data_IF_086131932945
#
_entry.id   IF_086131932945
#
_cell.length_a   1.000
_cell.length_b   1.000
_cell.length_c   1.000
_cell.angle_alpha   90.00
_cell.angle_beta   90.00
_cell.angle_gamma   90.00
#
_symmetry.space_group_name_H-M   'P 1'
#
loop_
_entity.id
_entity.type
_entity.pdbx_description
1 polymer ?
#
# COMPACT_ATOMS: atom_id res chain seq x y z
N UNK A 1 -3.86 2.72 64.22
CA UNK A 1 -3.45 2.28 62.56
C UNK A 1 -3.18 0.83 62.55
N UNK A 2 -4.20 0.09 62.31
CA UNK A 2 -3.41 -1.26 61.69
C UNK A 2 -2.14 -1.29 61.02
N UNK A 3 -1.16 -2.38 60.78
CA UNK A 3 -0.16 -2.41 59.70
C UNK A 3 -0.87 -3.19 58.99
N UNK A 4 -0.52 -3.05 57.26
CA UNK A 4 -1.27 -3.52 56.69
C UNK A 4 -0.79 -4.98 56.10
N UNK A 5 -0.81 -5.93 56.33
CA UNK A 5 -0.18 -6.98 56.00
C UNK A 5 -0.31 -7.89 54.53
N UNK A 6 -0.24 -6.93 53.52
CA UNK A 6 -1.11 -7.49 52.11
C UNK A 6 0.86 -7.46 51.46
N UNK A 7 1.49 -9.09 51.50
CA UNK A 7 2.15 -9.09 50.61
C UNK A 7 1.88 -9.19 49.52
N UNK A 8 2.49 -8.42 48.60
CA UNK A 8 2.23 -9.08 46.90
C UNK A 8 3.53 -9.86 46.45
N UNK A 9 2.73 -11.20 46.49
CA UNK A 9 3.59 -12.00 45.49
C UNK A 9 2.89 -11.83 44.07
N UNK A 10 4.02 -10.83 43.49
CA UNK A 10 4.58 -10.70 42.13
C UNK A 10 5.12 -11.94 41.77
N UNK A 11 5.53 -12.29 40.78
CA UNK A 11 6.01 -14.11 40.52
C UNK A 11 7.41 -12.77 39.88
N UNK A 12 8.30 -13.03 40.98
CA UNK A 12 9.83 -12.41 40.42
C UNK A 12 10.15 -12.39 38.75
N UNK A 13 10.59 -10.87 38.34
CA UNK A 13 10.40 -10.73 37.09
C UNK A 13 11.49 -11.82 36.57
N UNK A 14 10.99 -12.58 35.46
CA UNK A 14 11.69 -13.71 34.98
C UNK A 14 12.80 -13.14 34.35
N UNK A 15 14.07 -13.40 34.22
CA UNK A 15 14.58 -12.89 33.49
C UNK A 15 14.81 -13.09 31.85
N UNK A 16 13.64 -12.55 31.62
CA UNK A 16 13.79 -12.28 30.49
C UNK A 16 15.20 -11.60 29.15
N UNK A 17 16.20 -11.53 29.84
CA UNK A 17 17.20 -10.75 29.25
C UNK A 17 18.36 -12.25 28.66
N UNK A 18 17.85 -13.16 28.21
CA UNK A 18 18.30 -14.72 27.85
C UNK A 18 17.43 -15.06 26.44
N UNK A 19 16.89 -14.26 25.93
CA UNK A 19 16.42 -14.65 24.87
C UNK A 19 17.70 -14.23 23.77
N UNK A 20 18.27 -15.01 23.09
CA UNK A 20 19.37 -15.34 22.33
C UNK A 20 18.99 -14.33 20.89
N UNK A 21 19.93 -13.54 20.40
CA UNK A 21 19.61 -12.50 19.37
C UNK A 21 19.11 -13.36 18.13
N UNK A 22 19.67 -14.96 17.99
CA UNK A 22 19.40 -15.49 17.13
C UNK A 22 17.38 -15.91 17.63
N UNK A 23 17.04 -15.96 18.64
CA UNK A 23 15.75 -16.26 18.78
C UNK A 23 14.26 -15.24 18.58
N UNK A 24 15.35 -13.91 19.29
CA UNK A 24 14.36 -12.68 18.58
C UNK A 24 14.61 -12.63 17.10
N UNK A 25 15.62 -12.96 16.12
CA UNK A 25 15.65 -13.28 14.67
C UNK A 25 14.41 -13.96 14.24
N UNK A 26 14.37 -15.25 14.42
CA UNK A 26 13.12 -16.19 14.44
C UNK A 26 11.96 -15.28 14.61
N UNK A 27 11.46 -14.37 15.03
CA UNK A 27 10.20 -13.67 15.58
C UNK A 27 10.05 -12.56 14.35
N UNK A 28 10.99 -12.25 13.35
CA UNK A 28 11.10 -11.17 12.69
C UNK A 28 10.54 -11.83 11.70
N UNK A 29 8.95 -11.70 11.24
CA UNK A 29 9.12 -11.85 9.29
C UNK A 29 9.40 -11.27 8.38
N UNK A 30 10.51 -12.20 7.80
CA UNK A 30 10.99 -11.55 6.62
C UNK A 30 10.19 -11.97 5.16
N UNK A 31 9.29 -12.34 5.25
CA UNK A 31 8.40 -12.37 4.08
C UNK A 31 8.08 -11.34 3.10
N UNK A 32 8.06 -11.85 1.78
CA UNK A 32 7.60 -10.61 1.02
C UNK A 32 6.70 -10.14 0.98
N UNK A 33 5.94 -9.11 1.33
CA UNK A 33 4.64 -8.42 1.83
C UNK A 33 3.83 -8.56 0.25
N UNK A 34 3.03 -9.35 0.32
CA UNK A 34 1.95 -9.32 -0.83
C UNK A 34 0.49 -8.68 -0.44
N UNK A 35 0.04 -7.75 -1.53
CA UNK A 35 -1.36 -7.49 -1.52
C UNK A 35 -2.01 -8.39 -1.90
N UNK A 36 -3.09 -8.82 -1.38
CA UNK A 36 -4.10 -10.18 -1.63
C UNK A 36 -5.43 -9.23 -2.48
N UNK A 37 -6.14 -9.38 -3.52
CA UNK A 37 -7.10 -8.89 -4.55
C UNK A 37 -8.30 -9.56 -4.51
N UNK A 38 -9.11 -9.38 -3.97
CA UNK A 38 -10.33 -10.26 -4.04
C UNK A 38 -11.11 -9.95 -4.82
N UNK A 39 -11.28 -11.16 -5.77
CA UNK A 39 -12.58 -10.50 -7.21
C UNK A 39 -13.26 -11.73 -7.22
N UNK A 40 -14.21 -11.91 -7.79
CA UNK A 40 -14.93 -12.50 -8.98
C UNK A 40 -14.21 -13.11 -9.97
N UNK A 41 -13.46 -12.47 -10.61
CA UNK A 41 -12.79 -12.96 -11.60
C UNK A 41 -11.79 -13.84 -11.73
N UNK A 42 -11.53 -14.48 -10.64
CA UNK A 42 -10.37 -15.57 -10.14
C UNK A 42 -10.78 -17.01 -10.71
N UNK A 43 -12.11 -17.30 -10.93
CA UNK A 43 -12.44 -18.13 -11.87
C UNK A 43 -12.56 -18.44 -13.08
N UNK A 44 -12.14 -17.21 -14.09
CA UNK A 44 -11.81 -16.99 -15.41
C UNK A 44 -10.63 -17.72 -15.48
N UNK A 45 -10.33 -18.31 -16.72
CA UNK A 45 -9.42 -18.80 -17.26
C UNK A 45 -7.77 -17.65 -17.21
N UNK A 46 -8.67 -16.78 -17.94
CA UNK A 46 -7.29 -15.68 -18.06
C UNK A 46 -8.59 -14.15 -17.85
N UNK A 47 -7.50 -12.97 -17.61
CA UNK A 47 -8.27 -11.84 -17.19
C UNK A 47 -7.43 -10.49 -17.49
N UNK A 48 -7.90 -9.47 -18.39
CA UNK A 48 -7.10 -8.46 -18.71
C UNK A 48 -6.53 -7.28 -16.88
N UNK A 49 -5.96 -7.32 -16.83
CA UNK A 49 -5.17 -6.39 -16.15
C UNK A 49 -4.65 -5.26 -16.65
N UNK A 50 -4.33 -3.97 -15.77
CA UNK A 50 -4.13 -2.90 -16.57
C UNK A 50 -3.85 -2.37 -15.22
N UNK A 51 -2.42 -2.03 -14.61
CA UNK A 51 -2.41 -0.91 -13.52
C UNK A 51 -2.11 0.30 -14.16
N UNK A 52 -3.32 1.48 -12.99
CA UNK A 52 -3.45 2.29 -13.48
C UNK A 52 -3.01 3.44 -12.37
N UNK A 53 -3.07 4.81 -12.67
CA UNK A 53 -3.75 6.13 -12.10
C UNK A 53 -4.77 6.61 -12.95
N UNK A 54 -5.64 6.31 -12.59
CA UNK A 54 -6.54 7.10 -13.42
C UNK A 54 -6.54 8.42 -14.03
N UNK A 55 -5.37 9.51 -13.46
CA UNK A 55 -5.25 10.56 -13.84
C UNK A 55 -4.25 10.40 -14.81
N UNK A 56 -3.48 9.72 -14.59
CA UNK A 56 -2.00 9.80 -15.48
C UNK A 56 -1.95 9.17 -16.74
N UNK A 57 -3.36 8.51 -17.19
CA UNK A 57 -3.26 7.40 -18.20
C UNK A 57 -2.53 7.84 -19.49
N UNK A 58 -2.27 9.02 -20.01
CA UNK A 58 -1.42 9.53 -20.76
C UNK A 58 0.00 10.24 -20.36
N UNK A 59 0.37 9.85 -19.57
CA UNK A 59 1.69 10.37 -19.02
C UNK A 59 2.76 9.25 -19.32
N UNK A 60 3.93 10.11 -20.44
CA UNK A 60 4.82 9.50 -20.82
C UNK A 60 6.06 8.68 -19.83
N UNK A 61 5.45 8.96 -18.13
CA UNK A 61 6.95 9.02 -17.61
C UNK A 61 6.26 7.36 -17.11
N UNK A 62 5.48 6.35 -17.33
CA UNK A 62 4.90 5.55 -16.09
C UNK A 62 5.77 4.71 -16.20
N UNK A 63 6.17 4.37 -14.94
CA UNK A 63 6.83 3.12 -14.49
C UNK A 63 5.84 1.72 -13.98
N UNK A 64 4.75 2.24 -15.09
CA UNK A 64 3.14 1.33 -14.43
C UNK A 64 2.84 0.19 -15.68
N UNK A 65 2.60 1.54 -16.98
CA UNK A 65 1.83 1.20 -18.12
C UNK A 65 2.30 0.06 -18.51
N UNK A 66 3.75 -0.50 -18.47
CA UNK A 66 4.44 -1.51 -19.22
C UNK A 66 3.89 -2.79 -18.71
N UNK A 67 3.22 -2.92 -17.22
CA UNK A 67 2.57 -3.92 -17.07
C UNK A 67 1.27 -4.46 -17.01
N UNK A 68 0.44 -3.80 -18.47
CA UNK A 68 -0.49 -4.49 -18.57
C UNK A 68 -0.80 -5.56 -19.70
N UNK A 69 -1.68 -6.33 -19.13
CA UNK A 69 -1.47 -7.70 -20.04
C UNK A 69 -2.28 -8.61 -19.74
N UNK A 70 -3.03 -9.55 -20.49
CA UNK A 70 -3.18 -10.94 -20.17
C UNK A 70 -2.84 -11.30 -18.79
N UNK A 71 -3.42 -11.92 -18.04
CA UNK A 71 -2.93 -12.89 -16.94
C UNK A 71 -3.49 -14.27 -16.15
N UNK A 72 -3.19 -15.30 -15.75
CA UNK A 72 -3.75 -15.96 -15.12
C UNK A 72 -4.13 -15.75 -13.89
N UNK A 73 -5.03 -16.46 -13.06
CA UNK A 73 -5.33 -16.38 -11.66
C UNK A 73 -4.63 -17.37 -11.52
N UNK A 74 -3.72 -16.72 -10.12
CA UNK A 74 -3.30 -17.23 -9.03
C UNK A 74 -1.27 -16.57 -9.51
N UNK A 75 -1.33 -16.42 -10.86
CA UNK A 75 -0.18 -15.50 -11.14
C UNK A 75 -0.06 -14.28 -9.97
N UNK A 76 1.31 -13.86 -9.58
CA UNK A 76 1.36 -12.22 -8.73
C UNK A 76 1.87 -11.33 -9.79
N UNK A 77 0.79 -10.26 -9.84
CA UNK A 77 1.91 -8.97 -10.38
C UNK A 77 2.84 -8.39 -9.66
N UNK A 78 3.73 -7.82 -10.33
CA UNK A 78 4.94 -7.15 -9.57
C UNK A 78 4.66 -5.76 -10.17
N UNK A 79 4.36 -4.62 -9.03
CA UNK A 79 4.04 -3.37 -9.56
C UNK A 79 5.02 -2.96 -9.41
N UNK A 80 5.66 -1.48 -9.74
CA UNK A 80 7.00 -0.74 -9.33
C UNK A 80 6.10 0.60 -9.43
N UNK A 81 5.87 0.94 -8.01
CA UNK A 81 5.85 2.40 -7.34
C UNK A 81 6.77 3.74 -7.74
N UNK A 82 6.49 4.75 -7.80
CA UNK A 82 7.91 6.19 -7.98
C UNK A 82 8.87 5.88 -6.71
N UNK A 83 9.59 6.71 -6.73
CA UNK A 83 10.67 6.42 -5.68
C UNK A 83 10.09 6.90 -4.14
N UNK A 84 10.35 7.35 -3.20
CA UNK A 84 9.73 7.20 -1.98
C UNK A 84 10.58 8.58 -1.54
N UNK A 85 11.78 8.84 -2.28
CA UNK A 85 12.40 9.79 -1.82
C UNK A 85 11.74 11.25 -2.90
N UNK A 86 10.91 11.20 -3.77
CA UNK A 86 10.51 12.23 -4.21
C UNK A 86 9.01 12.85 -3.78
N UNK A 87 8.10 12.84 -2.65
CA UNK A 87 7.28 13.33 -1.98
C UNK A 87 6.54 13.69 -3.23
N UNK A 88 6.43 13.80 -4.03
CA UNK A 88 5.56 14.05 -5.32
C UNK A 88 3.70 13.56 -5.43
N UNK A 89 3.83 12.31 -4.57
CA UNK A 89 2.44 11.47 -4.72
C UNK A 89 1.83 12.21 -3.55
N UNK A 90 1.89 12.46 -2.33
CA UNK A 90 0.75 13.68 -1.72
C UNK A 90 0.54 14.76 -2.46
N UNK A 91 1.25 15.79 -2.96
CA UNK A 91 0.89 16.85 -3.80
C UNK A 91 0.54 16.82 -4.84
N UNK A 92 0.04 15.39 -5.25
CA UNK A 92 0.11 15.27 -6.85
C UNK A 92 -1.78 14.89 -6.15
N UNK A 93 -2.20 14.11 -4.86
CA UNK A 93 -3.66 13.22 -4.51
C UNK A 93 -3.84 14.68 -3.66
N UNK A 94 -3.22 15.21 -3.05
CA UNK A 94 -4.44 16.51 -2.26
C UNK A 94 -4.69 17.69 -3.45
N UNK A 95 -4.31 17.86 -4.87
CA UNK A 95 -5.07 18.93 -5.59
C UNK A 95 -6.03 18.18 -6.01
N UNK A 96 -6.23 16.89 -6.16
CA UNK A 96 -8.06 16.49 -6.20
C UNK A 96 -8.78 16.69 -5.25
N UNK A 97 -10.15 17.33 -5.26
CA UNK A 97 -11.20 17.98 -4.83
C UNK A 97 -11.06 17.15 -3.58
N UNK A 98 -11.64 16.15 -4.26
CA UNK A 98 -12.40 13.96 -3.79
C UNK A 98 -11.41 13.74 -2.65
N UNK A 99 -10.18 13.83 -2.99
CA UNK A 99 -9.21 13.12 -2.30
C UNK A 99 -8.88 13.96 -1.09
N UNK A 100 -8.50 15.31 -0.91
CA UNK A 100 -7.47 16.52 -0.19
C UNK A 100 -8.42 16.62 1.10
N UNK A 101 -9.99 16.21 1.11
CA UNK A 101 -10.38 16.21 2.95
C UNK A 101 -10.12 14.57 3.44
N UNK A 102 -10.01 13.83 2.37
CA UNK A 102 -9.25 12.30 3.17
C UNK A 102 -8.16 12.40 3.51
N UNK A 103 -7.11 12.99 2.57
CA UNK A 103 -5.84 13.06 3.36
C UNK A 103 -5.57 13.86 4.15
N UNK A 104 -6.45 15.19 4.27
CA UNK A 104 -6.10 16.43 5.25
C UNK A 104 -6.67 15.24 6.58
N UNK A 105 -7.01 14.41 6.58
CA UNK A 105 -7.66 13.78 8.15
C UNK A 105 -6.91 12.57 7.87
N UNK A 106 -6.47 11.75 7.16
CA UNK A 106 -5.43 11.00 7.27
C UNK A 106 -3.77 11.44 7.94
N UNK A 107 -3.41 12.56 7.46
CA UNK A 107 -2.26 13.30 8.04
C UNK A 107 -2.43 13.67 9.14
N UNK A 108 -3.30 13.71 10.07
CA UNK A 108 -3.31 14.34 11.40
C UNK A 108 -2.81 13.23 12.28
N UNK A 109 -3.49 11.31 11.37
CA UNK A 109 -2.40 10.52 12.30
C UNK A 109 -1.12 9.92 11.74
N UNK A 110 -1.16 10.16 10.38
CA UNK A 110 0.08 9.88 9.63
C UNK A 110 0.73 11.11 8.90
N UNK A 111 1.76 11.64 9.28
CA UNK A 111 2.25 12.48 9.04
C UNK A 111 3.07 12.91 7.81
N UNK A 112 2.64 13.45 6.72
CA UNK A 112 3.79 13.65 5.05
C UNK A 112 5.26 13.47 5.40
N UNK A 113 5.44 14.16 6.41
CA UNK A 113 7.07 13.60 6.55
C UNK A 113 7.69 12.31 6.54
N UNK A 114 7.05 12.11 7.58
CA UNK A 114 7.24 10.51 7.72
C UNK A 114 6.74 9.39 6.89
N UNK A 115 5.48 9.43 6.19
CA UNK A 115 4.66 8.70 5.72
C UNK A 115 4.32 9.53 3.98
N UNK A 116 4.75 8.37 2.96
CA UNK A 116 3.98 8.51 1.57
C UNK A 116 2.81 7.80 1.45
N UNK A 117 2.42 8.79 0.29
CA UNK A 117 0.71 8.63 0.04
C UNK A 117 0.61 8.55 -1.17
N UNK A 118 0.11 6.91 -1.68
CA UNK A 118 0.54 6.78 -3.13
C UNK A 118 -1.03 6.61 -3.41
N UNK A 119 -1.35 6.28 -4.70
CA UNK A 119 -2.72 5.53 -5.08
C UNK A 119 -2.24 4.25 -5.86
N UNK A 120 -2.83 3.63 -5.71
CA UNK A 120 -3.07 2.37 -6.60
C UNK A 120 -3.80 2.02 -7.48
N UNK A 121 -4.28 2.10 -8.11
CA UNK A 121 -5.33 2.18 -9.22
C UNK A 121 -5.16 0.49 -10.07
N UNK A 122 -5.90 -0.55 -10.07
CA UNK A 122 -5.68 -1.75 -10.81
C UNK A 122 -7.46 -1.49 -11.82
N UNK A 123 -7.36 -1.98 -12.99
CA UNK A 123 -8.16 -2.77 -13.73
C UNK A 123 -8.55 -4.06 -13.73
N UNK A 124 -9.02 -4.76 -13.59
CA UNK A 124 -8.92 -6.29 -13.65
C UNK A 124 -10.58 -6.73 -14.66
N UNK A 125 -10.58 -7.04 -16.18
CA UNK A 125 -11.55 -7.18 -17.10
C UNK A 125 -12.27 -5.65 -17.34
N UNK A 126 -13.63 -5.78 -16.60
CA UNK A 126 -14.11 -4.66 -16.14
C UNK A 126 -14.35 -3.91 -15.14
N UNK A 127 -13.99 -4.37 -13.81
CA UNK A 127 -13.96 -3.97 -12.95
C UNK A 127 -12.97 -2.84 -12.48
N UNK A 128 -12.81 -2.26 -11.37
CA UNK A 128 -12.06 -1.08 -11.12
C UNK A 128 -11.63 -1.30 -9.48
N UNK A 129 -10.43 -1.49 -9.13
CA UNK A 129 -9.83 -1.66 -7.78
C UNK A 129 -8.83 -0.39 -7.64
N UNK A 130 -8.93 0.05 -6.39
CA UNK A 130 -8.33 1.62 -5.81
C UNK A 130 -7.86 1.61 -4.47
N UNK A 131 -6.52 1.73 -4.74
CA UNK A 131 -5.87 2.04 -2.89
C UNK A 131 -5.53 2.75 -2.58
N UNK A 132 -5.84 3.63 -1.78
CA UNK A 132 -4.82 4.73 -0.97
C UNK A 132 -4.15 3.95 -0.41
N UNK A 133 -2.26 3.78 -0.12
CA UNK A 133 -1.54 3.43 0.58
C UNK A 133 -0.81 4.35 1.37
N UNK A 134 -0.93 4.42 2.34
CA UNK A 134 0.05 5.26 3.21
C UNK A 134 1.64 4.14 3.88
N UNK A 135 2.09 4.56 3.11
CA UNK A 135 4.05 4.34 3.29
C UNK A 135 4.91 4.51 4.07
N UNK A 136 5.11 3.89 5.19
CA UNK A 136 5.98 4.46 5.66
C UNK A 136 7.81 4.91 5.10
N UNK A 137 8.21 6.03 5.03
CA UNK A 137 9.35 6.28 4.53
C UNK A 137 10.55 5.53 4.63
N UNK A 138 10.51 4.90 6.05
CA UNK A 138 11.83 4.38 6.78
C UNK A 138 11.67 3.01 7.71
N UNK A 139 13.17 2.46 7.15
CA UNK A 139 12.86 0.63 7.43
C UNK A 139 14.20 0.99 8.61
N UNK A 140 13.87 0.14 9.96
CA UNK A 140 14.73 0.31 11.27
C UNK A 140 16.15 -0.45 10.31
N UNK A 141 17.32 0.25 10.72
CA UNK A 141 18.52 0.00 10.12
C UNK A 141 18.51 -1.77 10.05
N UNK A 142 18.13 -2.17 11.59
CA UNK A 142 18.58 -3.65 11.67
C UNK A 142 17.68 -4.78 10.99
N UNK A 143 16.44 -4.10 10.68
CA UNK A 143 15.44 -4.90 9.43
C UNK A 143 16.21 -4.48 7.95
N UNK A 144 16.55 -3.80 8.07
CA UNK A 144 17.31 -3.16 6.59
C UNK A 144 18.53 -3.89 6.26
N UNK A 145 19.12 -4.59 7.47
CA UNK A 145 20.30 -5.49 7.39
C UNK A 145 19.95 -6.60 7.34
N UNK A 146 18.85 -7.01 7.95
CA UNK A 146 18.52 -8.67 7.95
C UNK A 146 17.84 -9.15 6.53
N UNK A 147 17.14 -7.49 5.87
CA UNK A 147 16.58 -7.77 4.79
C UNK A 147 17.54 -8.36 3.43
N UNK A 148 18.71 -7.62 3.54
CA UNK A 148 19.60 -7.52 2.52
C UNK A 148 20.42 -8.91 2.79
N UNK A 149 20.93 -9.64 3.67
CA UNK A 149 21.05 -10.87 4.14
C UNK A 149 20.07 -12.26 3.26
N UNK A 150 18.83 -11.63 4.13
CA UNK A 150 17.56 -13.16 3.38
C UNK A 150 17.14 -13.02 1.70
N UNK A 151 17.33 -11.68 1.04
CA UNK A 151 16.78 -11.34 0.14
C UNK A 151 17.67 -10.98 -0.51
N UNK A 152 16.81 -11.30 -2.26
CA UNK A 152 17.88 -10.58 -3.27
C UNK A 152 17.08 -9.20 -3.07
N UNK A 153 18.29 -8.59 -4.54
CA UNK A 153 18.26 -7.48 -4.29
C UNK A 153 17.04 -6.75 -4.53
N UNK A 154 16.72 -7.40 -5.89
CA UNK A 154 15.09 -6.75 -6.38
C UNK A 154 14.02 -6.66 -5.18
N UNK A 155 14.10 -7.79 -4.24
CA UNK A 155 12.88 -8.39 -3.69
C UNK A 155 13.03 -6.91 -2.15
N UNK A 156 14.26 -6.26 -2.32
CA UNK A 156 14.50 -5.37 -1.19
C UNK A 156 13.05 -4.16 -1.49
N UNK A 157 12.54 -4.25 -2.51
CA UNK A 157 11.77 -2.91 -2.91
C UNK A 157 10.06 -3.16 -2.11
N UNK A 158 10.14 -4.54 -1.94
CA UNK A 158 8.65 -4.55 -1.76
C UNK A 158 8.40 -4.05 -0.36
N UNK A 159 9.96 -3.59 0.89
CA UNK A 159 10.00 -3.01 2.04
C UNK A 159 9.74 -4.54 3.17
N UNK A 160 9.29 -3.67 4.15
CA UNK A 160 8.56 -4.88 5.36
C UNK A 160 7.37 -4.27 6.13
N UNK A 161 6.94 -5.75 6.53
CA UNK A 161 5.65 -5.79 7.34
C UNK A 161 4.61 -6.28 6.02
N UNK A 162 3.34 -6.25 6.28
CA UNK A 162 2.46 -6.36 5.86
C UNK A 162 1.31 -5.27 5.40
N UNK A 163 0.72 -5.40 4.46
CA UNK A 163 -0.46 -4.80 3.72
C UNK A 163 -1.72 -4.53 5.17
N UNK A 164 -1.93 -3.61 5.29
CA UNK A 164 -3.36 -3.98 7.02
C UNK A 164 -4.41 -3.06 5.82
N UNK A 165 -5.72 -3.88 6.19
CA UNK A 165 -6.95 -2.77 6.04
C UNK A 165 -6.99 -1.97 7.34
N UNK A 166 -7.36 -0.69 6.89
CA UNK A 166 -7.56 0.45 7.95
C UNK A 166 -9.00 0.53 7.85
N UNK A 167 -9.99 -0.01 7.42
CA UNK A 167 -11.22 0.03 7.19
C UNK A 167 -12.46 1.17 7.07
N UNK A 168 -11.39 1.95 6.16
CA UNK A 168 -11.61 3.21 5.57
C UNK A 168 -12.43 3.17 3.77
N UNK A 169 -13.27 3.35 3.58
CA UNK A 169 -13.58 3.43 2.38
C UNK A 169 -13.70 4.74 1.97
N UNK A 170 -13.48 5.28 0.33
CA UNK A 170 -13.78 6.32 0.45
C UNK A 170 -14.43 6.25 -1.46
N UNK A 171 -15.29 7.09 -1.51
CA UNK A 171 -15.33 7.59 -3.18
C UNK A 171 -14.79 8.93 -3.51
N UNK A 172 -14.19 8.42 -5.11
CA UNK A 172 -13.48 9.63 -6.15
C UNK A 172 -14.37 9.81 -7.20
N UNK A 173 -14.93 10.98 -7.71
CA UNK A 173 -15.59 11.30 -8.98
C UNK A 173 -14.11 11.54 -10.12
N UNK A 174 -13.96 10.53 -11.31
CA UNK A 174 -12.34 10.53 -12.12
C UNK A 174 -13.26 11.52 -13.49
N UNK A 175 -12.77 12.41 -14.12
CA UNK A 175 -13.10 13.13 -15.18
C UNK A 175 -12.26 11.86 -15.89
N UNK A 176 -12.89 11.02 -17.21
CA UNK A 176 -12.76 10.69 -17.99
C UNK A 176 -12.48 11.20 -19.66
N UNK A 177 -12.60 12.23 -19.78
CA UNK A 177 -12.84 13.18 -20.63
C UNK A 177 -13.14 14.53 -21.17
N UNK A 178 -12.47 15.71 -21.07
CA UNK A 178 -12.93 16.62 -22.18
C UNK A 178 -13.13 16.81 -23.58
N UNK A 179 -14.61 16.15 -23.66
CA UNK A 179 -14.91 16.15 -25.68
C UNK A 179 -14.23 17.20 -26.44
N UNK A 180 -12.95 16.51 -27.22
CA UNK A 180 -12.46 17.24 -28.23
C UNK A 180 -13.44 18.11 -29.34
N UNK A 181 -13.47 19.35 -29.05
CA UNK A 181 -14.30 20.32 -29.76
C UNK A 181 -15.39 21.07 -28.54
N UNK A 182 -14.96 22.05 -27.39
CA UNK A 182 -15.86 22.55 -27.09
C UNK A 182 -17.38 22.38 -26.83
N UNK A 183 -17.91 21.25 -26.76
CA UNK A 183 -19.11 20.69 -26.25
C UNK A 183 -18.78 20.34 -24.93
N UNK A 184 -19.26 21.63 -24.13
CA UNK A 184 -19.56 21.78 -22.52
C UNK A 184 -20.41 20.44 -22.20
N UNK A 185 -20.74 19.81 -22.91
CA UNK A 185 -22.16 18.86 -22.13
C UNK A 185 -21.73 16.99 -22.41
N UNK A 186 -20.96 17.14 -21.89
CA UNK A 186 -20.59 15.38 -22.01
C UNK A 186 -19.13 15.06 -20.97
N UNK A 187 -19.06 15.86 -19.51
CA UNK A 187 -18.10 15.47 -18.50
C UNK A 187 -18.57 13.79 -18.05
N UNK A 188 -17.55 12.90 -18.76
CA UNK A 188 -18.37 11.89 -18.45
C UNK A 188 -17.55 11.65 -16.66
N UNK A 189 -18.55 10.97 -15.66
CA UNK A 189 -17.90 10.95 -14.85
C UNK A 189 -17.61 9.83 -14.41
N UNK A 190 -17.05 8.97 -13.89
CA UNK A 190 -16.57 8.25 -13.36
C UNK A 190 -16.38 7.60 -11.72
N UNK A 191 -17.05 7.40 -10.89
CA UNK A 191 -17.01 7.18 -9.79
C UNK A 191 -16.23 5.96 -9.54
N UNK A 192 -15.43 5.75 -8.45
CA UNK A 192 -14.55 4.77 -8.10
C UNK A 192 -14.51 5.19 -6.49
N UNK A 193 -15.08 3.38 -6.27
CA UNK A 193 -14.61 3.55 -4.86
C UNK A 193 -13.52 2.85 -4.48
N UNK A 194 -12.61 3.38 -3.58
CA UNK A 194 -11.60 3.03 -2.73
C UNK A 194 -11.27 2.25 -1.55
N UNK A 195 -9.82 2.07 -1.01
CA UNK A 195 -9.50 1.59 -0.28
C UNK A 195 -8.16 2.00 0.59
N UNK A 196 -8.19 2.41 1.94
CA UNK A 196 -7.20 3.25 2.49
C UNK A 196 -6.67 2.29 3.30
N UNK A 197 -5.12 2.06 2.89
CA UNK A 197 -4.48 0.86 3.09
C UNK A 197 -2.90 1.27 3.99
N UNK A 198 -2.59 1.14 5.12
CA UNK A 198 -0.97 0.98 5.79
C UNK A 198 -0.05 -0.08 5.04
N UNK A 199 0.47 0.62 4.17
CA UNK A 199 1.63 -0.51 3.11
C UNK A 199 2.68 -1.00 4.22
N UNK A 200 3.58 -2.26 3.66
CA UNK A 200 4.89 -2.06 4.34
C UNK A 200 6.01 -1.13 4.17
N UNK A 201 7.20 -1.30 5.27
CA UNK A 201 7.58 -0.11 5.40
C UNK A 201 8.98 0.36 4.23
N UNK A 202 8.77 1.13 3.85
CA UNK A 202 9.94 1.30 2.37
C UNK A 202 9.05 0.45 1.15
N UNK A 203 7.95 0.66 1.01
CA UNK A 203 7.08 -0.20 0.14
C UNK A 203 7.44 0.66 -1.50
N UNK A 204 8.54 0.39 -2.33
CA UNK A 204 8.47 0.89 -3.77
C UNK A 204 8.09 0.04 -4.63
N UNK A 205 7.43 -1.76 -4.45
CA UNK A 205 7.22 -2.39 -4.98
C UNK A 205 5.88 -3.08 -4.39
N UNK A 206 4.95 -3.52 -5.23
CA UNK A 206 4.10 -4.13 -4.90
C UNK A 206 3.15 -5.60 -5.09
N UNK A 207 3.68 -6.72 -4.51
CA UNK A 207 3.23 -7.85 -5.06
C UNK A 207 1.82 -8.03 -4.49
N UNK A 208 0.96 -8.02 -5.90
CA UNK A 208 -0.41 -8.49 -6.00
C UNK A 208 -0.54 -9.80 -6.38
N UNK A 209 -1.11 -10.37 -5.28
CA UNK A 209 -2.09 -11.44 -5.79
C UNK A 209 -3.74 -11.78 -5.81
N UNK A 210 -4.02 -12.71 -6.74
CA UNK A 210 -5.67 -12.65 -6.73
C UNK A 210 -6.17 -14.01 -6.29
N UNK A 211 -7.45 -13.64 -5.38
CA UNK A 211 -8.08 -14.36 -4.31
C UNK A 211 -9.32 -14.41 -5.01
#
# INVERSE_FOLDING_TARGET
PKENTFKINAPAPSNANTQSKEALSSQIDITIPSLTLITPYRDLEEYYFTPSTYENRESKEQYISSQSGFYTPNDTLEIILPPLSKNTDYARLDSNPTLTPILQDISKIYNPIIFSYRILTLRIAYTIYEYLLIVPKTIPKFITKLLKEQREKEELGYGYGRFIDLGRDYMRECNIGEGKNGDNTKISLLNIQGKVLLAPNGCERVRVGVR
#
